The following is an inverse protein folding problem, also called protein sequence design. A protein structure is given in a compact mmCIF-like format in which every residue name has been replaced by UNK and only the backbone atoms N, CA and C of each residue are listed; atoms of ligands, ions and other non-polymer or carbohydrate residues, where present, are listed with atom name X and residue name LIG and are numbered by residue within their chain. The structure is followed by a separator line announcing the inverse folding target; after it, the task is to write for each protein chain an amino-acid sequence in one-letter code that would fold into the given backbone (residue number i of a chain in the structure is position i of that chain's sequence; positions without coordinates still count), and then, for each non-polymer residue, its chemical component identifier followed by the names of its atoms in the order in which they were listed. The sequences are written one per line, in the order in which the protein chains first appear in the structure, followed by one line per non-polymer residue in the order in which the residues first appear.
data_IF_418165241823
#
_entry.id   IF_418165241823
#
_cell.length_a   1.000
_cell.length_b   1.000
_cell.length_c   1.000
_cell.angle_alpha   90.00
_cell.angle_beta   90.00
_cell.angle_gamma   90.00
#
_symmetry.space_group_name_H-M   'P 1'
#
loop_
_entity.id
_entity.type
_entity.pdbx_description
1 polymer ?
#
# COMPACT_ATOMS: atom_id res chain seq x y z
N UNK A 1 48.30 3.72 -12.46
CA UNK A 1 47.37 4.55 -10.71
C UNK A 1 46.52 5.67 -11.28
N UNK A 2 46.40 6.75 -12.59
CA UNK A 2 45.16 7.59 -13.09
C UNK A 2 44.23 6.47 -13.04
N UNK A 3 44.37 5.67 -14.10
CA UNK A 3 42.78 4.95 -14.77
C UNK A 3 42.69 3.78 -13.85
N UNK A 4 43.49 3.18 -12.62
CA UNK A 4 42.40 3.26 -11.59
C UNK A 4 42.13 3.42 -10.06
N UNK A 5 42.00 5.04 -10.10
CA UNK A 5 41.38 5.69 -9.21
C UNK A 5 40.51 5.80 -9.87
N UNK A 6 40.13 5.99 -11.51
CA UNK A 6 38.79 6.47 -11.80
C UNK A 6 38.23 5.35 -12.26
N UNK A 7 38.31 4.17 -11.99
CA UNK A 7 37.65 2.99 -11.82
C UNK A 7 37.61 2.94 -10.52
N UNK A 8 38.23 3.03 -10.01
CA UNK A 8 37.57 2.88 -8.20
C UNK A 8 36.37 3.68 -7.90
N UNK A 9 36.25 5.11 -8.40
CA UNK A 9 35.50 6.22 -8.31
C UNK A 9 34.14 5.92 -8.58
N UNK A 10 34.35 4.97 -9.77
CA UNK A 10 32.96 4.43 -10.68
C UNK A 10 32.19 3.51 -9.80
N UNK A 11 32.77 2.61 -9.54
CA UNK A 11 32.77 1.79 -8.90
C UNK A 11 31.80 1.99 -7.26
N UNK A 12 31.94 2.90 -6.49
CA UNK A 12 31.84 3.99 -5.32
C UNK A 12 30.51 4.68 -5.63
N UNK A 13 30.42 4.91 -6.94
CA UNK A 13 29.01 5.57 -7.80
C UNK A 13 27.66 4.68 -7.83
N UNK A 14 27.78 3.46 -8.13
CA UNK A 14 27.42 2.49 -8.74
C UNK A 14 26.64 1.83 -7.64
N UNK A 15 26.82 2.06 -6.34
CA UNK A 15 26.71 1.30 -5.06
C UNK A 15 25.66 2.54 -4.19
N UNK A 16 25.24 3.38 -4.93
CA UNK A 16 24.48 4.55 -4.65
C UNK A 16 22.96 4.22 -4.76
N UNK A 17 22.34 3.11 -4.96
CA UNK A 17 21.17 2.86 -5.69
C UNK A 17 20.32 2.32 -4.09
N UNK A 18 21.39 2.31 -3.10
CA UNK A 18 20.41 1.94 -1.50
C UNK A 18 20.77 3.37 -0.75
N UNK A 19 20.42 3.89 -0.96
CA UNK A 19 20.97 5.10 -0.29
C UNK A 19 19.49 6.26 -0.78
N UNK A 20 18.14 5.61 -1.97
CA UNK A 20 17.77 6.85 -2.05
C UNK A 20 16.43 6.92 -0.61
N UNK A 21 16.13 8.18 -0.54
CA UNK A 21 15.10 8.78 0.33
C UNK A 21 14.10 7.47 0.27
N UNK A 22 13.44 6.98 1.45
CA UNK A 22 12.14 6.54 1.44
C UNK A 22 11.30 6.90 0.74
N UNK A 23 10.93 5.98 -0.16
CA UNK A 23 9.64 6.37 -1.52
C UNK A 23 8.60 6.28 -0.83
N UNK A 24 7.98 6.11 0.83
CA UNK A 24 6.97 6.11 1.14
C UNK A 24 6.37 8.07 0.99
N UNK A 25 4.65 7.53 1.18
CA UNK A 25 4.12 9.29 1.28
C UNK A 25 4.18 9.80 2.29
N UNK A 26 4.89 9.30 3.23
CA UNK A 26 5.12 10.14 4.62
C UNK A 26 6.42 10.99 4.59
N UNK A 27 7.35 10.69 3.89
CA UNK A 27 8.32 11.72 4.19
C UNK A 27 8.10 13.17 3.59
N UNK A 28 7.14 12.73 2.04
CA UNK A 28 6.75 13.66 1.19
C UNK A 28 5.85 14.94 1.82
N UNK A 29 5.24 14.71 2.75
CA UNK A 29 4.15 15.62 2.71
C UNK A 29 2.77 15.49 2.47
N UNK A 30 2.97 14.34 1.50
CA UNK A 30 1.56 14.34 1.02
C UNK A 30 0.69 14.17 1.56
N UNK A 31 -0.68 14.65 1.56
CA UNK A 31 -2.20 14.13 1.92
C UNK A 31 -2.14 13.36 2.50
N UNK A 32 -2.38 12.38 3.17
CA UNK A 32 -3.11 11.50 3.64
C UNK A 32 -4.29 11.11 3.24
N UNK A 33 -5.34 11.97 2.47
CA UNK A 33 -6.72 12.16 2.04
C UNK A 33 -7.84 11.95 3.21
N UNK A 34 -9.05 11.51 2.56
CA UNK A 34 -10.00 11.26 4.20
C UNK A 34 -10.09 10.25 4.44
N UNK A 35 -10.65 10.14 5.63
CA UNK A 35 -10.34 8.45 5.76
C UNK A 35 -11.52 7.78 4.61
N UNK A 36 -11.12 6.03 4.64
CA UNK A 36 -11.75 5.51 3.50
C UNK A 36 -13.07 5.79 3.87
N UNK A 37 -13.62 5.15 4.93
CA UNK A 37 -15.14 4.99 5.28
C UNK A 37 -15.98 6.43 5.30
N UNK A 38 -15.47 7.92 4.77
CA UNK A 38 -16.08 8.61 4.07
C UNK A 38 -16.44 8.61 2.92
N UNK A 39 -16.15 7.48 2.32
CA UNK A 39 -16.73 7.15 0.96
C UNK A 39 -15.75 8.04 -0.06
N UNK A 40 -16.25 7.52 -1.79
CA UNK A 40 -15.59 8.15 -2.73
C UNK A 40 -16.35 9.09 -3.45
N UNK A 41 -17.66 9.44 -3.28
CA UNK A 41 -18.60 10.38 -3.55
C UNK A 41 -19.39 9.68 -4.85
N UNK A 42 -19.00 8.27 -5.44
CA UNK A 42 -18.94 7.46 -6.42
C UNK A 42 -19.97 6.61 -6.04
N UNK A 43 -20.98 6.61 -6.34
CA UNK A 43 -21.96 5.34 -6.54
C UNK A 43 -21.56 3.95 -6.93
N UNK A 44 -20.81 3.88 -7.85
CA UNK A 44 -20.68 3.32 -8.84
C UNK A 44 -19.15 2.03 -7.84
N UNK A 45 -18.52 2.86 -7.00
CA UNK A 45 -17.58 2.31 -6.24
C UNK A 45 -18.19 2.16 -4.79
N UNK A 46 -19.48 2.19 -4.77
CA UNK A 46 -20.41 2.39 -3.23
C UNK A 46 -20.91 0.57 -2.98
N UNK A 47 -20.62 -0.04 -2.27
CA UNK A 47 -21.45 -1.09 -1.71
C UNK A 47 -22.98 -0.78 -1.70
N UNK A 48 -23.87 -1.09 -2.20
CA UNK A 48 -24.95 -1.10 -2.48
C UNK A 48 -26.22 -1.07 -0.59
N UNK A 49 -26.39 0.58 -0.44
CA UNK A 49 -27.02 0.33 1.03
C UNK A 49 -26.13 0.91 2.14
N UNK A 50 -25.11 0.62 1.75
CA UNK A 50 -23.76 0.95 2.66
C UNK A 50 -23.53 2.88 2.91
N UNK A 51 -23.60 3.50 3.82
CA UNK A 51 -23.53 4.73 3.99
C UNK A 51 -22.21 5.51 3.76
N UNK A 52 -21.72 6.51 3.21
CA UNK A 52 -20.37 7.11 3.86
C UNK A 52 -20.95 7.94 4.77
N UNK A 53 -19.26 7.95 5.94
CA UNK A 53 -19.47 8.07 7.43
C UNK A 53 -19.24 7.14 8.31
N UNK A 54 -20.04 6.10 7.49
CA UNK A 54 -19.75 4.90 8.63
C UNK A 54 -18.89 3.56 8.75
N UNK A 55 -18.21 4.35 10.10
CA UNK A 55 -16.76 3.66 10.09
C UNK A 55 -17.07 2.22 11.00
N UNK A 56 -17.79 1.83 11.25
CA UNK A 56 -18.60 0.98 12.39
C UNK A 56 -18.81 -0.43 10.93
N UNK A 57 -20.00 -0.13 10.51
CA UNK A 57 -20.13 -0.95 9.23
C UNK A 57 -19.16 -1.03 7.80
N UNK A 58 -18.10 -0.31 7.62
CA UNK A 58 -17.16 -0.07 6.93
C UNK A 58 -16.27 -1.04 7.22
N UNK A 59 -15.81 -1.23 9.08
CA UNK A 59 -15.27 -2.04 8.99
C UNK A 59 -15.14 -3.63 9.13
N UNK A 60 -16.81 -3.56 9.67
CA UNK A 60 -17.15 -4.94 9.28
C UNK A 60 -17.34 -5.72 8.41
N UNK A 61 -17.55 -4.63 7.33
CA UNK A 61 -17.21 -5.23 5.61
C UNK A 61 -15.83 -5.94 5.44
N UNK A 62 -14.91 -5.29 5.63
CA UNK A 62 -13.23 -5.40 5.50
C UNK A 62 -13.33 -6.80 6.27
N UNK A 63 -13.65 -7.10 7.34
CA UNK A 63 -13.12 -8.14 8.16
C UNK A 63 -14.09 -9.19 7.81
N UNK A 64 -15.07 -9.11 7.26
CA UNK A 64 -15.91 -10.19 6.91
C UNK A 64 -15.14 -10.54 5.14
N UNK A 65 -14.89 -10.13 4.26
CA UNK A 65 -14.08 -9.71 3.11
C UNK A 65 -13.06 -10.89 3.39
N UNK A 66 -12.27 -10.11 4.10
CA UNK A 66 -10.82 -11.00 4.51
C UNK A 66 -10.94 -12.33 5.26
N UNK A 67 -12.00 -12.35 5.97
CA UNK A 67 -11.99 -14.00 6.16
C UNK A 67 -13.04 -14.71 5.24
N UNK A 68 -13.83 -14.39 4.70
CA UNK A 68 -15.07 -15.16 3.71
C UNK A 68 -13.94 -15.12 2.26
N UNK A 69 -13.53 -14.28 1.77
CA UNK A 69 -13.67 -13.58 0.34
C UNK A 69 -11.87 -14.13 -0.30
N UNK A 70 -11.02 -13.86 0.54
CA UNK A 70 -9.44 -13.60 0.64
C UNK A 70 -8.96 -14.51 1.36
N UNK A 71 -9.54 -15.17 2.28
CA UNK A 71 -8.36 -16.08 3.13
C UNK A 71 -8.76 -17.59 2.12
N UNK A 72 -7.36 -18.23 2.05
CA UNK A 72 -7.17 -19.40 1.36
C UNK A 72 -7.21 -20.88 2.09
N UNK A 73 -6.72 -20.53 3.74
CA UNK A 73 -7.55 -21.29 4.62
C UNK A 73 -8.37 -22.27 4.57
N UNK A 74 -9.48 -21.26 4.30
CA UNK A 74 -11.13 -22.04 4.24
C UNK A 74 -11.30 -22.66 3.29
N UNK A 75 -10.48 -22.20 2.11
CA UNK A 75 -10.43 -23.42 0.65
C UNK A 75 -10.24 -24.57 0.45
N UNK A 76 -9.81 -24.88 1.46
CA UNK A 76 -8.43 -26.33 1.90
C UNK A 76 -9.54 -27.34 2.16
N UNK A 77 -10.41 -28.25 1.64
CA UNK A 77 -11.37 -29.06 1.93
C UNK A 77 -10.74 -30.09 2.51
N UNK A 78 -10.22 -31.18 3.54
CA UNK A 78 -9.57 -32.19 3.98
C UNK A 78 -9.85 -33.02 3.43
N UNK A 79 -8.78 -34.08 2.67
CA UNK A 79 -9.39 -34.86 1.76
C UNK A 79 -8.95 -36.19 2.44
#
# INVERSE_FOLDING_TARGET
MKLQLLMGALALGLLGGCGEKPQDLAEGGGSRGSPAYQGTGVAAFTAPGWKAGDETSWVHELRARGQWGQNEYTRITPR
#
